data_IF_501134456300
#
_entry.id   IF_501134456300
#
_cell.length_a   1.000
_cell.length_b   1.000
_cell.length_c   1.000
_cell.angle_alpha   90.00
_cell.angle_beta   90.00
_cell.angle_gamma   90.00
#
_symmetry.space_group_name_H-M   'P 1'
#
loop_
_entity.id
_entity.type
_entity.pdbx_description
1 polymer ?
#
# COMPACT_ATOMS: atom_id res chain seq x y z
N UNK A 1 24.44 11.68 1.41
CA UNK A 1 23.34 11.22 1.02
C UNK A 1 22.82 10.47 -0.03
N UNK A 2 23.07 9.18 -0.10
CA UNK A 2 23.55 8.17 -1.29
C UNK A 2 21.51 8.13 -1.41
N UNK A 3 20.79 8.19 -2.44
CA UNK A 3 19.77 7.87 -3.30
C UNK A 3 19.72 6.50 -3.63
N UNK A 4 19.99 5.62 -2.81
CA UNK A 4 20.11 3.80 -3.21
C UNK A 4 18.48 3.55 -3.30
N UNK A 5 18.12 3.30 -4.84
CA UNK A 5 17.05 2.55 -4.86
C UNK A 5 16.79 0.99 -4.04
N UNK A 6 15.62 1.12 -3.56
CA UNK A 6 14.92 -0.07 -2.16
C UNK A 6 15.13 -1.48 -3.64
N UNK A 7 16.63 -1.92 -3.53
CA UNK A 7 17.04 -3.36 -3.93
C UNK A 7 15.84 -4.50 -3.31
N UNK A 8 14.68 -5.40 -3.49
CA UNK A 8 13.72 -6.20 -2.88
C UNK A 8 15.22 -7.69 -3.27
N UNK A 9 15.56 -8.01 -2.27
CA UNK A 9 16.52 -8.90 -2.17
C UNK A 9 16.00 -10.23 -2.02
N UNK A 10 14.62 -10.14 -2.00
CA UNK A 10 13.79 -11.97 -1.77
C UNK A 10 12.69 -11.73 -2.32
N UNK A 11 11.98 -11.76 -3.14
CA UNK A 11 10.68 -12.85 -3.53
C UNK A 11 10.31 -13.84 -2.50
N UNK A 12 9.15 -14.25 -2.23
CA UNK A 12 8.46 -14.88 -1.42
C UNK A 12 7.01 -15.26 -2.20
N UNK A 13 6.74 -16.65 -1.91
CA UNK A 13 5.73 -16.69 -2.79
C UNK A 13 5.18 -18.29 -1.48
N UNK A 14 3.23 -17.89 -0.89
CA UNK A 14 2.89 -19.04 -0.25
C UNK A 14 1.14 -18.98 -1.23
N UNK A 15 0.94 -19.87 -1.32
CA UNK A 15 -0.03 -20.55 -2.17
C UNK A 15 -0.95 -20.99 -0.81
N UNK A 16 -2.17 -20.84 -0.55
CA UNK A 16 -3.55 -21.30 -0.16
C UNK A 16 -3.98 -22.51 -0.74
N UNK A 17 -4.32 -23.78 -0.30
CA UNK A 17 -5.36 -24.68 -0.92
C UNK A 17 -6.62 -23.87 -1.81
N UNK A 18 -7.16 -23.22 -1.40
CA UNK A 18 -8.52 -22.49 -2.30
C UNK A 18 -7.31 -22.21 -3.40
N UNK A 19 -6.35 -21.80 -3.14
CA UNK A 19 -5.79 -20.58 -4.82
C UNK A 19 -5.45 -19.55 -4.24
N UNK A 20 -5.38 -18.91 -3.20
CA UNK A 20 -5.32 -17.50 -3.18
C UNK A 20 -3.72 -17.76 -2.77
N UNK A 21 -3.04 -16.39 -3.26
CA UNK A 21 -1.45 -16.10 -3.32
C UNK A 21 -1.22 -15.05 -2.69
N UNK A 22 -0.02 -14.99 -1.80
CA UNK A 22 0.37 -14.13 -1.30
C UNK A 22 2.15 -14.03 -1.75
N UNK A 23 2.25 -13.07 -2.20
CA UNK A 23 3.76 -12.91 -2.25
C UNK A 23 4.20 -11.53 -1.52
N UNK A 24 5.30 -11.72 -0.84
CA UNK A 24 5.89 -11.13 -0.03
C UNK A 24 7.25 -10.89 -0.36
N UNK A 25 7.72 -9.66 -0.53
CA UNK A 25 9.30 -8.90 -0.91
C UNK A 25 9.79 -8.32 0.33
N UNK A 26 10.87 -8.54 0.55
CA UNK A 26 11.04 -8.09 1.84
C UNK A 26 12.40 -7.04 2.04
N UNK A 27 12.60 -6.20 2.57
CA UNK A 27 14.15 -5.66 2.27
C UNK A 27 14.81 -6.33 3.66
N UNK A 28 16.29 -6.07 3.31
CA UNK A 28 17.51 -6.50 4.09
C UNK A 28 17.01 -5.73 5.19
N UNK A 29 17.26 -4.69 4.81
CA UNK A 29 17.48 -3.24 6.10
C UNK A 29 16.08 -2.46 6.19
N UNK A 30 15.14 -2.72 7.04
CA UNK A 30 13.61 -2.06 7.24
C UNK A 30 14.43 0.19 6.60
N UNK A 31 13.43 0.90 6.30
CA UNK A 31 13.22 1.76 6.24
C UNK A 31 13.83 2.67 7.20
N UNK A 32 15.25 3.05 7.13
CA UNK A 32 15.39 4.52 7.87
C UNK A 32 15.05 5.29 7.83
N UNK A 33 14.16 5.54 9.25
CA UNK A 33 13.64 6.94 9.44
C UNK A 33 14.08 7.70 10.93
N UNK A 34 14.52 8.69 10.91
CA UNK A 34 15.00 9.74 11.74
C UNK A 34 14.00 9.84 12.64
N UNK A 35 14.30 9.86 14.02
CA UNK A 35 13.36 10.56 15.36
C UNK A 35 12.50 11.91 15.25
N UNK A 36 13.00 12.77 14.12
CA UNK A 36 12.46 14.02 14.03
C UNK A 36 11.32 13.78 12.94
N UNK A 37 11.34 12.78 11.99
CA UNK A 37 10.81 12.47 11.08
C UNK A 37 9.31 11.63 11.30
N UNK A 38 9.91 10.52 12.63
CA UNK A 38 9.04 9.82 12.89
C UNK A 38 7.89 10.32 14.30
N UNK A 39 8.68 11.62 14.99
CA UNK A 39 8.15 12.35 15.56
C UNK A 39 6.50 13.24 15.06
N UNK A 40 7.15 13.62 13.62
CA UNK A 40 6.37 14.63 12.73
C UNK A 40 5.15 13.18 12.09
N UNK A 41 5.26 12.17 11.89
CA UNK A 41 3.95 11.08 11.90
C UNK A 41 3.47 11.10 12.83
N UNK A 42 4.15 10.97 14.18
CA UNK A 42 3.25 10.49 15.21
C UNK A 42 2.10 11.45 16.06
N UNK A 43 2.72 12.75 15.51
CA UNK A 43 1.92 13.99 15.84
C UNK A 43 0.95 13.95 14.66
N UNK A 44 0.63 13.40 13.88
CA UNK A 44 -0.44 13.44 12.78
C UNK A 44 -1.28 11.83 13.10
N UNK A 45 -0.89 11.42 14.36
CA UNK A 45 -1.70 9.56 14.64
C UNK A 45 -1.16 8.91 13.67
N UNK A 46 -0.15 8.78 12.85
CA UNK A 46 0.22 7.85 11.88
C UNK A 46 0.80 6.92 12.82
N UNK A 47 0.24 5.31 12.38
CA UNK A 47 1.11 4.31 13.09
C UNK A 47 2.23 3.58 12.40
N UNK A 48 2.28 3.82 10.88
CA UNK A 48 3.61 3.14 10.23
C UNK A 48 4.44 3.65 10.72
N UNK A 49 5.51 3.39 11.37
CA UNK A 49 7.10 3.90 11.39
C UNK A 49 8.00 3.23 10.74
N UNK A 50 7.32 2.19 10.11
CA UNK A 50 9.27 1.57 9.26
C UNK A 50 8.24 0.84 8.35
N UNK A 51 9.32 0.53 7.14
CA UNK A 51 8.42 -0.53 6.22
C UNK A 51 9.67 -1.34 5.70
N UNK A 52 9.17 -2.93 6.41
CA UNK A 52 10.32 -4.09 6.02
C UNK A 52 9.78 -4.50 4.60
N UNK A 53 9.01 -4.19 3.57
CA UNK A 53 8.27 -5.10 2.61
C UNK A 53 7.48 -4.54 2.01
N UNK A 54 7.00 -5.19 0.81
CA UNK A 54 5.40 -5.18 0.89
C UNK A 54 5.00 -6.59 0.50
N UNK A 55 3.65 -6.87 0.70
CA UNK A 55 3.04 -7.99 0.77
C UNK A 55 1.97 -7.65 -0.41
N UNK A 56 1.50 -8.54 -1.39
CA UNK A 56 0.70 -8.75 -2.17
C UNK A 56 -0.33 -9.87 -2.17
N UNK A 57 -1.84 -10.07 -2.53
CA UNK A 57 -2.75 -10.56 -1.65
C UNK A 57 -3.22 -10.88 -3.23
N UNK A 58 -2.93 -11.94 -3.63
CA UNK A 58 -4.24 -12.22 -4.90
C UNK A 58 -5.01 -13.47 -5.04
N UNK A 59 -6.22 -13.05 -4.46
CA UNK A 59 -7.58 -14.27 -4.14
C UNK A 59 -8.25 -14.51 -5.63
N UNK A 60 -7.15 -14.15 -6.55
CA UNK A 60 -7.87 -15.22 -7.62
C UNK A 60 -6.38 -16.36 -8.48
N UNK A 61 -5.53 -15.91 -7.66
CA UNK A 61 -4.31 -16.88 -7.65
C UNK A 61 -3.84 -17.12 -9.28
N UNK A 62 -3.82 -18.70 -9.77
CA UNK A 62 -3.42 -18.66 -10.63
C UNK A 62 -4.56 -18.68 -11.74
N UNK A 63 -5.29 -17.70 -11.93
CA UNK A 63 -6.71 -17.72 -12.47
C UNK A 63 -6.89 -16.97 -13.51
N UNK A 64 -5.87 -16.33 -14.49
CA UNK A 64 -5.64 -15.22 -14.70
C UNK A 64 -7.11 -14.62 -15.38
N UNK A 65 -7.24 -13.63 -15.98
CA UNK A 65 -6.60 -12.22 -15.68
C UNK A 65 -7.01 -11.67 -14.27
N UNK A 66 -5.72 -11.60 -13.42
CA UNK A 66 -5.06 -10.82 -12.54
C UNK A 66 -5.14 -9.37 -12.51
N UNK A 67 -6.33 -8.05 -11.99
CA UNK A 67 -5.63 -7.20 -12.33
C UNK A 67 -5.82 -6.29 -10.59
N UNK A 68 -4.96 -5.66 -10.13
CA UNK A 68 -4.33 -4.64 -9.47
C UNK A 68 -6.25 -4.27 -8.58
N UNK A 69 -6.46 -3.89 -7.63
CA UNK A 69 -7.52 -3.27 -7.07
C UNK A 69 -8.79 -4.53 -7.39
N UNK A 70 -8.87 -5.28 -8.36
CA UNK A 70 -10.05 -6.36 -8.99
C UNK A 70 -9.56 -8.16 -7.64
N UNK A 71 -8.35 -7.98 -8.25
CA UNK A 71 -7.84 -9.67 -7.96
C UNK A 71 -6.76 -9.42 -6.78
N UNK A 72 -5.55 -8.31 -6.99
CA UNK A 72 -4.29 -7.81 -6.28
C UNK A 72 -4.76 -6.98 -5.42
N UNK A 73 -4.72 -6.99 -3.99
CA UNK A 73 -4.32 -5.85 -3.52
C UNK A 73 -3.18 -5.95 -2.70
N UNK A 74 -2.86 -4.28 -2.44
CA UNK A 74 -1.12 -4.27 -1.95
C UNK A 74 -1.30 -3.78 -0.48
N UNK A 75 -0.27 -4.06 0.11
CA UNK A 75 -0.14 -3.89 1.18
C UNK A 75 1.58 -3.41 1.70
N UNK A 76 1.97 -2.20 2.61
CA UNK A 76 3.51 -1.98 3.23
C UNK A 76 3.44 -3.04 4.25
N UNK A 77 4.46 -3.96 4.51
CA UNK A 77 4.84 -4.72 5.82
C UNK A 77 5.63 -3.84 7.17
N UNK A 78 5.04 -3.08 7.91
CA UNK A 78 5.67 -2.64 9.19
C UNK A 78 6.87 -3.56 9.47
N UNK A 79 7.88 -3.40 10.03
CA UNK A 79 8.95 -3.81 11.08
C UNK A 79 8.31 -5.01 12.50
N UNK A 80 7.37 -4.14 12.90
CA UNK A 80 6.90 -4.91 13.67
C UNK A 80 5.28 -5.93 13.42
N UNK A 81 5.40 -6.07 12.04
CA UNK A 81 4.68 -7.24 11.27
C UNK A 81 2.89 -6.66 11.04
N UNK A 82 3.41 -5.65 11.32
CA UNK A 82 1.50 -5.19 10.48
C UNK A 82 1.28 -4.57 9.41
N UNK A 83 0.23 -4.81 8.84
CA UNK A 83 0.19 -4.59 7.29
C UNK A 83 -0.86 -3.45 7.39
N UNK A 84 -0.32 -2.40 6.51
CA UNK A 84 -0.92 -1.47 6.20
C UNK A 84 -1.52 -1.24 4.95
N UNK A 85 -2.62 -0.62 4.43
CA UNK A 85 -2.86 -0.70 2.77
C UNK A 85 -1.68 0.22 2.06
N UNK A 86 -1.64 -0.27 0.67
CA UNK A 86 -0.90 0.66 -0.05
C UNK A 86 -1.87 1.87 0.05
N UNK A 87 -1.26 3.07 -0.34
CA UNK A 87 -1.87 4.27 -0.41
C UNK A 87 -3.01 4.82 0.47
N UNK A 88 -3.05 3.70 1.84
CA UNK A 88 -4.02 4.52 2.78
C UNK A 88 -3.81 5.74 3.62
N UNK A 89 -4.59 6.28 4.52
CA UNK A 89 -3.75 7.19 5.94
C UNK A 89 -2.73 7.26 6.42
N UNK A 90 -2.31 5.82 6.63
CA UNK A 90 -1.11 5.89 7.81
C UNK A 90 -0.09 5.76 6.36
N UNK A 91 0.07 5.26 5.29
CA UNK A 91 1.13 4.89 4.49
C UNK A 91 1.11 6.28 3.87
N UNK A 92 0.39 7.45 3.66
CA UNK A 92 0.16 8.42 3.08
C UNK A 92 0.88 9.70 4.15
N UNK A 93 0.79 9.49 5.55
CA UNK A 93 1.15 10.18 6.18
C UNK A 93 2.79 9.45 6.43
N UNK A 94 3.53 8.37 6.24
CA UNK A 94 4.52 7.97 6.67
C UNK A 94 5.72 8.73 5.13
N UNK A 95 5.27 8.58 4.12
CA UNK A 95 5.70 9.19 3.21
C UNK A 95 5.71 10.70 2.49
N UNK A 96 4.88 11.23 3.47
CA UNK A 96 4.51 12.46 3.29
C UNK A 96 4.48 13.60 4.71
N UNK A 97 5.35 13.06 5.44
CA UNK A 97 5.16 13.23 6.85
C UNK A 97 5.70 14.97 6.95
N UNK A 98 6.07 15.22 6.16
CA UNK A 98 6.50 17.07 6.05
C UNK A 98 5.05 17.88 5.61
N UNK A 99 4.21 17.22 5.27
CA UNK A 99 3.06 17.90 4.69
C UNK A 99 1.95 18.46 6.27
N UNK A 100 1.61 19.51 5.80
CA UNK A 100 0.52 20.29 7.01
C UNK A 100 -0.76 19.61 6.81
N UNK A 101 -0.90 19.20 6.00
CA UNK A 101 -1.98 18.77 5.60
C UNK A 101 -2.26 17.12 4.43
N UNK A 102 -2.93 16.17 5.22
CA UNK A 102 -2.27 14.98 4.46
C UNK A 102 -3.62 14.80 3.64
N UNK A 103 -4.48 15.45 3.53
CA UNK A 103 -5.88 15.76 2.65
C UNK A 103 -5.44 16.45 0.90
N UNK A 104 -3.77 16.73 0.80
CA UNK A 104 -2.82 17.67 -0.20
C UNK A 104 -2.07 16.73 -0.89
N UNK A 105 -2.05 15.11 0.03
CA UNK A 105 -1.04 14.09 -0.59
C UNK A 105 -1.92 13.43 -1.18
N UNK A 106 -1.39 12.97 -2.93
CA UNK A 106 -1.17 11.79 -3.86
C UNK A 106 -1.29 10.74 -3.73
N UNK A 107 -0.48 10.70 -2.63
CA UNK A 107 -0.41 9.13 -1.94
C UNK A 107 -1.41 8.69 -0.89
N UNK A 108 -2.33 9.62 -0.96
CA UNK A 108 -3.89 9.05 -0.10
C UNK A 108 -4.63 9.02 -1.34
N UNK A 109 -5.29 7.26 -1.03
CA UNK A 109 -6.32 7.26 -2.11
C UNK A 109 -7.79 8.25 -2.45
N UNK A 110 -8.03 9.11 -1.40
CA UNK A 110 -9.32 9.69 -1.35
C UNK A 110 -9.11 11.22 -1.97
N UNK A 111 -7.34 11.37 -2.21
CA UNK A 111 -7.38 12.18 -2.85
C UNK A 111 -7.00 12.33 -4.29
N UNK A 112 -6.70 10.87 -5.13
CA UNK A 112 -6.22 11.05 -6.15
C UNK A 112 -6.86 9.25 -6.54
N UNK A 113 -7.65 10.06 -7.46
CA UNK A 113 -8.53 8.88 -8.12
C UNK A 113 -8.05 8.09 -9.14
N UNK A 114 -6.93 7.92 -9.46
CA UNK A 114 -5.88 7.27 -10.20
C UNK A 114 -5.28 6.07 -9.45
N UNK A 115 -5.07 6.24 -8.46
CA UNK A 115 -4.76 5.07 -7.64
C UNK A 115 -6.12 3.93 -7.08
N UNK A 116 -7.45 4.25 -7.36
CA UNK A 116 -8.56 3.40 -6.62
C UNK A 116 -9.94 4.06 -7.64
N UNK A 117 -10.16 4.67 -8.76
CA UNK A 117 -11.15 5.00 -8.95
C UNK A 117 -11.76 5.79 -8.41
N UNK A 118 -13.11 5.95 -8.96
CA UNK A 118 -14.46 6.88 -8.01
C UNK A 118 -15.50 5.94 -7.76
N UNK A 119 -15.97 6.50 -6.75
CA UNK A 119 -17.10 6.22 -6.20
C UNK A 119 -18.68 5.87 -7.46
N UNK A 120 -18.59 4.48 -7.87
CA UNK A 120 -19.71 4.24 -8.43
C UNK A 120 -19.09 3.99 -10.05
N UNK A 121 -18.15 4.55 -10.50
CA UNK A 121 -16.94 4.56 -11.79
C UNK A 121 -15.93 3.10 -11.75
N UNK A 122 -16.40 2.59 -12.97
CA UNK A 122 -15.28 1.46 -13.47
C UNK A 122 -14.02 2.42 -13.53
N UNK A 123 -12.78 1.34 -12.73
CA UNK A 123 -11.49 2.24 -12.66
C UNK A 123 -11.14 2.13 -14.05
N UNK A 124 -10.64 3.52 -14.58
CA UNK A 124 -9.65 3.03 -15.66
C UNK A 124 -8.16 2.00 -15.83
N UNK A 125 -8.35 1.21 -16.65
CA UNK A 125 -7.10 0.18 -16.49
C UNK A 125 -5.98 1.27 -17.37
N UNK A 126 -6.18 1.92 -18.15
CA UNK A 126 -5.13 2.48 -18.92
C UNK A 126 -3.94 3.29 -18.36
N UNK A 127 -4.20 3.35 -17.02
CA UNK A 127 -3.05 4.19 -16.06
C UNK A 127 -2.68 3.15 -15.47
N UNK A 128 -1.07 4.47 -15.26
CA UNK A 128 -0.20 3.52 -14.94
C UNK A 128 -0.45 3.57 -13.40
N UNK A 129 -0.24 2.32 -12.22
CA UNK A 129 -0.31 2.44 -10.98
C UNK A 129 -1.77 2.70 -10.67
N UNK A 130 -2.81 2.19 -11.15
CA UNK A 130 -4.22 1.44 -11.00
C UNK A 130 -4.29 0.45 -10.07
N UNK A 131 -5.13 0.60 -9.76
CA UNK A 131 -5.82 -0.09 -8.21
C UNK A 131 -4.72 -0.61 -7.37
N UNK A 132 -3.61 -0.03 -7.22
CA UNK A 132 -2.89 -0.37 -6.23
C UNK A 132 -3.45 0.33 -4.74
N UNK A 133 -3.96 1.23 -4.64
CA UNK A 133 -4.61 2.33 -3.86
C UNK A 133 -5.81 1.53 -3.24
N UNK A 134 -6.28 0.25 -4.04
CA UNK A 134 -7.56 0.12 -3.84
C UNK A 134 -7.70 -1.07 -2.56
N UNK A 135 -6.56 -1.47 -2.02
CA UNK A 135 -6.82 -1.91 -0.50
C UNK A 135 -6.84 -0.89 0.77
N UNK A 136 -7.10 -0.01 0.65
CA UNK A 136 -6.86 1.57 1.12
C UNK A 136 -8.70 1.65 1.62
N UNK A 137 -9.23 1.60 -0.10
CA UNK A 137 -10.25 2.38 -0.22
C UNK A 137 -10.83 1.24 0.34
N UNK A 138 -10.63 -0.01 0.27
CA UNK A 138 -11.99 -1.55 0.80
C UNK A 138 -12.10 -1.08 2.34
N UNK A 139 -10.73 -1.22 3.07
CA UNK A 139 -10.60 -0.95 4.36
C UNK A 139 -10.81 -0.20 5.21
N UNK A 140 -10.77 1.13 4.68
CA UNK A 140 -11.22 2.48 4.91
C UNK A 140 -12.61 2.89 4.80
N UNK A 141 -13.33 2.59 3.92
CA UNK A 141 -14.86 1.89 3.51
C UNK A 141 -15.25 1.15 4.51
N UNK A 142 -14.55 0.01 5.42
CA UNK A 142 -15.66 -0.65 6.08
C UNK A 142 -15.47 -2.12 5.65
N UNK A 143 -14.67 -2.50 4.83
CA UNK A 143 -14.49 -3.68 3.76
C UNK A 143 -15.50 -3.56 2.53
N UNK A 144 -15.92 -2.58 2.26
CA UNK A 144 -16.62 -2.29 1.10
C UNK A 144 -15.77 -2.60 -0.43
N UNK A 145 -16.65 -2.88 -1.44
CA UNK A 145 -16.09 -2.72 -2.60
C UNK A 145 -17.04 -2.32 -3.77
N UNK A 146 -16.92 -0.39 -3.59
CA UNK A 146 -17.84 0.10 -4.39
C UNK A 146 -17.37 0.91 -5.62
N UNK A 147 -16.48 0.22 -6.33
CA UNK A 147 -16.17 1.02 -7.59
C UNK A 147 -16.16 0.26 -8.94
#
# INVERSE_FOLDING_TARGET
>A
MDGGSYRADRTYYLQFPDGVMMVGTFNKYPSATTEGELSSIRAKNGKLLSIAGDIRIDVNGKKPPNAYGKDIYLFVLSSDGTLYPYYGLDYAIYVNYYLSDIKRSDYYWKNNSKLCGEEGKKIDKSLTGVGQGCSARIIENGWSMDY
#
